data_IF_132186819248
#
_entry.id   IF_132186819248
#
_cell.length_a   1.000
_cell.length_b   1.000
_cell.length_c   1.000
_cell.angle_alpha   90.00
_cell.angle_beta   90.00
_cell.angle_gamma   90.00
#
_symmetry.space_group_name_H-M   'P 1'
#
loop_
_entity.id
_entity.type
_entity.pdbx_description
1 polymer ?
#
# COMPACT_ATOMS: atom_id res chain seq x y z
N UNK A 1 -5.97 -66.01 29.75
CA UNK A 1 -6.59 -64.71 29.25
C UNK A 1 -6.67 -63.85 28.14
N UNK A 2 -6.93 -63.45 27.70
CA UNK A 2 -7.11 -62.65 26.43
C UNK A 2 -7.03 -61.33 26.63
N UNK A 3 -5.70 -60.27 26.67
CA UNK A 3 -5.04 -59.26 26.57
C UNK A 3 -6.36 -58.33 25.55
N UNK A 4 -7.32 -57.66 26.16
CA UNK A 4 -7.80 -56.21 25.45
C UNK A 4 -6.78 -56.06 24.63
N UNK A 5 -6.50 -55.48 23.56
CA UNK A 5 -5.74 -54.61 22.81
C UNK A 5 -5.96 -52.76 23.01
N UNK A 6 -5.34 -52.64 24.10
CA UNK A 6 -5.79 -50.79 24.26
C UNK A 6 -5.78 -50.01 23.23
N UNK A 7 -6.83 -49.32 23.29
CA UNK A 7 -6.97 -48.81 21.94
C UNK A 7 -5.88 -47.56 21.73
N UNK A 8 -5.73 -47.47 20.57
CA UNK A 8 -4.50 -46.40 19.80
C UNK A 8 -5.04 -44.90 19.85
N UNK A 9 -4.91 -44.86 21.89
CA UNK A 9 -5.76 -43.46 21.75
C UNK A 9 -4.38 -42.19 21.30
N UNK A 10 -3.22 -42.78 20.86
CA UNK A 10 -2.67 -41.95 21.26
C UNK A 10 -2.67 -41.00 19.58
N UNK A 11 -3.15 -42.01 18.88
CA UNK A 11 -2.68 -41.44 17.18
C UNK A 11 -3.91 -40.60 16.98
N UNK A 12 -4.87 -40.38 17.40
CA UNK A 12 -6.21 -39.55 17.40
C UNK A 12 -5.63 -38.12 17.75
N UNK A 13 -5.48 -38.39 19.43
CA UNK A 13 -4.93 -37.22 20.04
C UNK A 13 -3.46 -36.51 19.40
N UNK A 14 -2.83 -36.79 18.68
CA UNK A 14 -2.02 -36.60 18.07
C UNK A 14 -2.12 -35.86 16.92
N UNK A 15 -3.25 -36.14 16.19
CA UNK A 15 -4.09 -35.27 14.69
C UNK A 15 -4.22 -34.14 15.41
N UNK A 16 -5.43 -34.19 16.56
CA UNK A 16 -6.27 -33.11 16.76
C UNK A 16 -5.18 -32.29 17.39
N UNK A 17 -3.74 -32.70 17.97
CA UNK A 17 -3.10 -31.65 18.67
C UNK A 17 -2.43 -30.73 17.50
N UNK A 18 -1.61 -31.94 16.81
CA UNK A 18 -0.80 -31.65 15.77
C UNK A 18 -1.85 -30.34 14.46
N UNK A 19 -3.18 -30.37 14.18
CA UNK A 19 -3.94 -29.95 13.49
C UNK A 19 -3.91 -27.87 14.37
N UNK A 20 -4.12 -28.16 15.44
CA UNK A 20 -4.11 -27.00 15.94
C UNK A 20 -2.51 -26.68 16.51
N UNK A 21 -1.73 -27.05 16.35
CA UNK A 21 -0.44 -26.49 16.45
C UNK A 21 0.10 -26.17 15.50
N UNK A 22 -0.33 -26.39 14.15
CA UNK A 22 0.68 -25.98 12.47
C UNK A 22 -0.44 -25.32 12.83
N UNK A 23 -1.69 -24.89 12.84
CA UNK A 23 -2.59 -23.98 12.75
C UNK A 23 -2.80 -22.56 13.39
N UNK A 24 -2.21 -22.75 14.82
CA UNK A 24 -1.81 -21.61 15.20
C UNK A 24 -0.49 -21.03 15.12
N UNK A 25 0.71 -21.97 14.93
CA UNK A 25 1.74 -21.36 14.66
C UNK A 25 2.07 -20.71 13.14
N UNK A 26 1.13 -21.33 12.36
CA UNK A 26 1.10 -20.59 10.72
C UNK A 26 0.44 -19.44 10.58
N UNK A 27 -0.52 -19.37 11.61
CA UNK A 27 -1.34 -17.93 11.72
C UNK A 27 -0.32 -16.82 12.40
N UNK A 28 0.06 -17.50 13.40
CA UNK A 28 1.22 -16.31 14.02
C UNK A 28 2.28 -16.11 13.16
N UNK A 29 2.74 -16.93 12.26
CA UNK A 29 3.27 -16.31 11.34
C UNK A 29 3.23 -15.42 10.71
N UNK A 30 2.28 -15.95 9.88
CA UNK A 30 1.20 -15.04 8.87
C UNK A 30 1.08 -13.55 9.54
N UNK A 31 0.59 -13.58 10.37
CA UNK A 31 0.36 -12.51 11.03
C UNK A 31 1.38 -11.78 11.94
N UNK A 32 2.45 -12.01 11.47
CA UNK A 32 3.75 -11.53 12.15
C UNK A 32 4.14 -10.89 10.62
N UNK A 33 3.97 -11.21 9.60
CA UNK A 33 4.44 -11.17 8.30
C UNK A 33 3.37 -9.85 7.59
N UNK A 34 2.24 -10.29 7.67
CA UNK A 34 1.58 -9.07 8.01
C UNK A 34 1.67 -7.76 8.36
N UNK A 35 2.14 -7.78 9.91
CA UNK A 35 2.10 -6.67 10.23
C UNK A 35 3.42 -5.51 9.95
N UNK A 36 4.29 -6.62 9.52
CA UNK A 36 5.66 -6.05 8.79
C UNK A 36 4.93 -5.39 7.58
N UNK A 37 4.90 -6.02 6.76
CA UNK A 37 4.38 -6.00 5.21
C UNK A 37 3.63 -4.04 5.44
N UNK A 38 2.83 -4.52 6.70
CA UNK A 38 1.90 -2.77 7.37
C UNK A 38 2.31 -1.80 7.54
N UNK A 39 3.71 -2.12 8.25
CA UNK A 39 4.69 -1.10 8.98
C UNK A 39 5.17 -0.60 7.73
N UNK A 40 5.50 -1.20 6.41
CA UNK A 40 6.35 -1.10 5.64
C UNK A 40 5.64 0.08 4.72
N UNK A 41 4.02 -0.41 4.79
CA UNK A 41 3.29 0.51 3.86
C UNK A 41 3.00 1.83 4.58
N UNK A 42 3.11 1.76 6.00
CA UNK A 42 3.38 3.06 6.91
C UNK A 42 4.71 3.75 6.23
N UNK A 43 5.29 3.78 6.30
CA UNK A 43 6.72 4.33 5.91
C UNK A 43 6.85 4.62 4.86
N UNK A 44 5.91 3.81 3.70
CA UNK A 44 6.34 4.62 2.36
C UNK A 44 4.97 5.58 2.42
N UNK A 45 3.67 5.57 3.07
CA UNK A 45 2.80 6.77 3.13
C UNK A 45 2.91 8.00 3.81
N UNK A 46 3.92 7.60 4.79
CA UNK A 46 5.03 8.62 5.46
C UNK A 46 5.62 9.37 4.48
N UNK A 47 6.57 8.94 4.10
CA UNK A 47 7.44 9.62 2.89
C UNK A 47 6.82 10.31 1.16
N UNK A 48 6.00 9.25 1.25
CA UNK A 48 4.52 9.69 0.47
C UNK A 48 4.29 11.84 0.67
N UNK A 49 4.17 11.45 1.98
CA UNK A 49 3.20 12.71 2.36
C UNK A 49 4.16 14.03 2.32
N UNK A 50 5.72 13.66 2.45
CA UNK A 50 6.77 13.94 2.56
C UNK A 50 7.11 15.25 1.28
N UNK A 51 7.11 13.78 0.59
CA UNK A 51 7.48 14.01 -0.97
C UNK A 51 6.11 15.22 -1.54
N UNK A 52 4.86 15.03 -1.32
CA UNK A 52 3.85 16.03 -1.08
C UNK A 52 4.06 17.18 -0.81
N UNK A 53 4.28 17.64 0.88
CA UNK A 53 4.41 18.54 1.12
C UNK A 53 5.85 19.41 0.39
N UNK A 54 6.73 18.77 0.39
CA UNK A 54 7.93 19.24 -1.01
C UNK A 54 7.48 19.63 -1.87
N UNK A 55 6.64 18.89 -2.77
CA UNK A 55 6.07 19.55 -4.00
C UNK A 55 4.96 20.84 -4.11
N UNK A 56 4.57 20.47 -2.90
CA UNK A 56 3.89 22.17 -2.14
C UNK A 56 4.57 23.37 -2.05
N UNK A 57 5.74 23.12 -1.53
CA UNK A 57 6.43 24.07 -1.09
C UNK A 57 7.03 24.73 -2.60
N UNK A 58 7.77 23.90 -3.33
CA UNK A 58 8.31 24.10 -4.52
C UNK A 58 6.80 25.08 -5.16
N UNK A 59 5.63 24.57 -5.50
CA UNK A 59 5.10 24.94 -6.49
C UNK A 59 4.69 26.72 -5.67
N UNK A 60 4.65 26.77 -4.34
CA UNK A 60 4.73 28.12 -3.58
C UNK A 60 5.53 29.18 -3.53
N UNK A 61 6.96 28.41 -3.95
CA UNK A 61 8.69 29.35 -4.58
C UNK A 61 7.90 29.66 -6.04
N UNK A 62 7.61 28.85 -6.92
CA UNK A 62 7.33 28.84 -7.70
C UNK A 62 6.69 30.02 -8.23
N UNK A 63 5.13 30.06 -7.74
CA UNK A 63 4.27 30.91 -7.47
C UNK A 63 4.95 32.67 -7.50
N UNK A 64 5.83 32.59 -5.85
CA UNK A 64 6.41 33.88 -5.55
C UNK A 64 7.68 34.49 -6.72
N UNK A 65 8.16 33.25 -7.34
CA UNK A 65 9.18 33.88 -8.66
C UNK A 65 8.57 34.24 -9.63
N UNK A 66 7.40 33.88 -10.60
CA UNK A 66 6.33 34.41 -11.25
C UNK A 66 5.76 35.41 -11.24
N UNK A 67 5.54 35.90 -9.78
CA UNK A 67 5.18 37.04 -9.13
C UNK A 67 6.05 38.51 -9.53
N UNK A 68 7.60 37.72 -8.68
CA UNK A 68 8.40 38.73 -8.88
C UNK A 68 9.33 39.02 -10.81
N UNK A 69 8.79 37.92 -10.91
CA UNK A 69 9.09 38.04 -13.10
C UNK A 69 8.11 39.26 -13.27
N UNK A 70 6.89 38.83 -13.05
CA UNK A 70 5.85 39.34 -13.53
C UNK A 70 5.82 41.30 -13.34
N UNK A 71 6.27 41.79 -12.17
CA UNK A 71 6.50 42.74 -11.37
C UNK A 71 7.64 43.65 -11.41
N UNK A 72 8.66 42.84 -12.09
CA UNK A 72 9.51 43.50 -12.63
C UNK A 72 9.46 43.68 -13.69
N UNK A 73 8.67 42.51 -15.00
CA UNK A 73 8.36 43.04 -15.93
C UNK A 73 7.75 44.47 -16.47
N UNK A 74 6.75 44.43 -15.48
CA UNK A 74 5.85 45.76 -16.06
C UNK A 74 5.57 46.39 -16.82
N UNK A 75 4.84 45.05 -18.02
CA UNK A 75 4.85 45.42 -19.36
C UNK A 75 3.50 45.41 -19.53
N UNK A 76 2.54 46.59 -19.41
CA UNK A 76 1.56 47.17 -19.99
C UNK A 76 0.70 46.33 -20.90
N UNK A 77 0.44 45.35 -20.29
CA UNK A 77 -1.40 44.82 -20.65
C UNK A 77 -1.83 43.91 -19.94
N UNK A 78 -2.27 43.87 -19.38
CA UNK A 78 -3.28 42.87 -17.93
C UNK A 78 -3.88 41.22 -18.52
N UNK A 79 -4.05 41.16 -19.90
CA UNK A 79 -4.44 40.55 -20.16
C UNK A 79 -3.64 38.91 -20.52
N UNK A 80 -2.49 38.49 -21.13
CA UNK A 80 -1.88 37.81 -21.09
C UNK A 80 -1.11 36.97 -20.26
N UNK A 81 -1.14 37.56 -18.85
CA UNK A 81 -0.48 37.24 -17.57
C UNK A 81 -1.43 36.19 -17.00
N UNK A 82 -3.14 36.20 -17.12
CA UNK A 82 -4.55 35.56 -16.38
C UNK A 82 -4.63 34.09 -16.41
N UNK A 83 -3.84 33.31 -16.97
CA UNK A 83 -3.66 31.95 -17.14
C UNK A 83 -2.74 31.39 -16.44
N UNK A 84 -1.64 32.22 -15.96
CA UNK A 84 -0.43 31.29 -15.22
C UNK A 84 -0.88 30.82 -13.95
N UNK A 85 -1.88 32.00 -13.14
CA UNK A 85 -2.44 32.00 -12.36
C UNK A 85 -3.73 30.96 -12.03
N UNK A 86 -3.14 29.42 -12.66
CA UNK A 86 -4.02 28.67 -11.29
C UNK A 86 -2.77 27.23 -11.11
N UNK A 87 -1.86 27.32 -10.77
CA UNK A 87 -0.89 26.16 -9.90
C UNK A 87 -1.81 25.17 -8.97
N UNK A 88 -3.18 25.43 -9.03
CA UNK A 88 -3.90 24.45 -8.21
C UNK A 88 -3.75 22.51 -8.33
N UNK A 89 -2.42 22.51 -8.44
CA UNK A 89 -2.28 21.10 -8.24
C UNK A 89 -3.30 20.95 -6.85
N UNK A 90 -4.29 21.02 -6.73
CA UNK A 90 -5.12 20.73 -6.01
C UNK A 90 -5.13 18.66 -6.45
N UNK A 91 -4.74 18.16 -5.96
CA UNK A 91 -5.33 16.39 -6.17
C UNK A 91 -6.30 16.37 -5.32
N UNK A 92 -7.84 16.41 -6.04
CA UNK A 92 -8.77 16.12 -5.87
C UNK A 92 -8.31 14.46 -5.32
N UNK A 93 -8.38 14.35 -3.70
CA UNK A 93 -8.09 13.02 -3.17
C UNK A 93 -8.46 11.58 -3.93
N UNK A 94 -9.55 11.54 -5.03
CA UNK A 94 -10.12 10.70 -5.31
C UNK A 94 -9.58 9.83 -7.02
N UNK A 95 -8.53 10.83 -7.44
CA UNK A 95 -8.17 10.79 -9.13
C UNK A 95 -6.49 10.66 -9.42
N UNK A 96 -6.06 9.14 -9.04
CA UNK A 96 -4.96 9.09 -9.43
C UNK A 96 -4.76 8.83 -11.09
N UNK A 97 -5.63 9.07 -11.97
CA UNK A 97 -5.52 9.71 -13.12
C UNK A 97 -5.01 11.19 -13.51
N UNK A 98 -5.45 12.02 -12.56
CA UNK A 98 -4.83 13.36 -12.99
C UNK A 98 -3.37 13.55 -13.19
N UNK A 99 -2.56 12.63 -12.49
CA UNK A 99 -1.19 12.80 -12.55
C UNK A 99 -0.22 13.00 -13.96
N UNK A 100 -1.12 12.16 -15.02
CA UNK A 100 -0.56 12.24 -15.78
C UNK A 100 -1.02 13.18 -16.93
N UNK A 101 -2.16 14.00 -16.83
CA UNK A 101 -2.51 15.11 -16.93
C UNK A 101 -1.34 16.30 -17.24
N UNK A 102 -0.98 15.97 -15.94
CA UNK A 102 -0.46 17.54 -15.15
C UNK A 102 0.58 17.66 -16.27
N UNK A 103 1.55 16.58 -16.79
CA UNK A 103 2.93 17.14 -17.45
C UNK A 103 2.45 17.16 -18.80
N UNK A 104 1.50 17.24 -19.25
CA UNK A 104 1.18 17.55 -20.76
C UNK A 104 1.14 19.45 -20.65
N UNK A 105 0.66 19.61 -19.53
CA UNK A 105 0.16 20.79 -19.36
C UNK A 105 0.95 21.86 -18.99
N UNK A 106 2.07 21.17 -18.13
CA UNK A 106 3.28 22.40 -18.37
C UNK A 106 4.28 22.54 -19.69
N UNK A 107 3.95 21.48 -20.10
CA UNK A 107 5.37 21.34 -21.64
C UNK A 107 4.45 22.43 -22.59
N UNK A 108 3.01 22.27 -22.62
CA UNK A 108 2.09 23.03 -23.42
C UNK A 108 1.86 24.98 -23.18
N UNK A 109 1.81 24.79 -21.59
CA UNK A 109 2.25 26.00 -21.19
C UNK A 109 3.73 27.07 -20.97
N UNK A 110 4.20 26.07 -20.79
CA UNK A 110 5.87 26.84 -21.53
C UNK A 110 6.04 26.70 -22.61
N UNK A 111 5.77 26.19 -23.51
CA UNK A 111 5.67 26.07 -25.23
C UNK A 111 4.99 27.57 -25.67
N UNK A 112 3.99 27.86 -24.91
CA UNK A 112 3.01 28.98 -25.07
C UNK A 112 3.73 30.30 -24.29
N UNK A 113 5.22 30.16 -23.83
CA UNK A 113 5.80 31.17 -22.96
C UNK A 113 6.57 31.46 -23.72
N UNK A 114 7.71 30.41 -24.32
CA UNK A 114 9.03 30.94 -25.10
C UNK A 114 8.03 31.81 -26.26
N UNK A 115 7.35 31.08 -27.04
CA UNK A 115 6.93 31.26 -28.30
C UNK A 115 5.66 32.62 -28.21
N UNK A 116 5.64 33.36 -27.17
CA UNK A 116 4.87 34.79 -27.17
C UNK A 116 6.34 35.86 -26.77
N UNK A 117 7.42 35.63 -26.16
CA UNK A 117 8.37 36.57 -25.89
C UNK A 117 8.49 37.17 -27.75
N UNK A 118 8.14 38.95 -28.01
CA UNK A 118 8.43 39.51 -29.04
C UNK A 118 9.74 39.45 -28.88
N UNK A 119 10.29 38.62 -30.04
CA UNK A 119 12.06 38.34 -30.79
C UNK A 119 12.73 40.16 -30.45
N UNK A 120 12.95 40.47 -29.59
CA UNK A 120 13.93 41.62 -29.31
C UNK A 120 14.03 42.05 -28.19
N UNK A 121 13.42 42.19 -27.57
CA UNK A 121 13.31 42.71 -26.04
C UNK A 121 14.35 41.89 -25.17
N UNK A 122 15.83 42.75 -25.52
CA UNK A 122 16.49 42.42 -23.86
C UNK A 122 16.31 42.38 -22.44
N UNK A 123 15.97 41.16 -22.39
CA UNK A 123 15.81 40.34 -20.99
C UNK A 123 16.87 41.26 -20.17
N UNK A 124 16.37 41.53 -19.33
CA UNK A 124 17.69 42.12 -17.93
C UNK A 124 18.09 40.53 -17.47
N UNK A 125 19.73 40.65 -17.51
CA UNK A 125 20.21 39.60 -16.49
C UNK A 125 19.74 38.96 -15.29
N UNK A 126 18.80 40.08 -14.53
CA UNK A 126 18.05 39.73 -13.36
C UNK A 126 16.79 38.64 -13.99
N UNK A 127 15.99 39.08 -14.97
CA UNK A 127 15.29 38.08 -15.38
C UNK A 127 15.15 36.97 -15.83
N UNK A 128 16.27 36.79 -16.69
CA UNK A 128 16.83 35.58 -16.86
C UNK A 128 17.65 34.63 -15.91
N UNK A 129 18.02 35.11 -15.04
CA UNK A 129 18.34 34.43 -13.85
C UNK A 129 16.85 33.66 -13.33
N UNK A 130 16.04 34.59 -13.01
CA UNK A 130 14.96 34.03 -12.65
C UNK A 130 13.87 33.02 -12.97
N UNK A 131 14.04 33.17 -14.66
CA UNK A 131 13.56 32.13 -15.34
C UNK A 131 14.15 30.68 -15.52
N UNK A 132 15.63 30.93 -15.24
CA UNK A 132 16.45 29.74 -15.04
C UNK A 132 16.27 29.11 -14.24
N UNK A 133 16.05 29.85 -12.75
CA UNK A 133 15.38 28.92 -11.18
C UNK A 133 14.19 28.75 -11.47
N UNK A 134 13.12 29.26 -12.42
CA UNK A 134 11.88 28.25 -12.60
C UNK A 134 11.85 26.83 -13.21
N UNK A 135 12.61 26.91 -14.08
CA UNK A 135 12.69 25.86 -14.86
C UNK A 135 13.88 24.95 -13.89
N UNK A 136 13.97 25.10 -13.20
CA UNK A 136 15.25 24.26 -12.28
C UNK A 136 14.31 23.99 -11.20
N UNK A 137 13.08 24.67 -11.01
CA UNK A 137 12.07 24.19 -9.89
C UNK A 137 11.14 23.76 -10.68
N UNK A 138 10.37 23.33 -11.93
CA UNK A 138 9.93 22.65 -12.89
C UNK A 138 10.10 21.45 -13.23
N UNK A 139 11.68 20.95 -13.28
CA UNK A 139 12.26 20.06 -13.60
C UNK A 139 12.69 19.47 -12.02
N UNK A 140 12.23 19.87 -11.31
CA UNK A 140 12.10 19.30 -9.69
C UNK A 140 10.98 18.60 -9.50
N UNK A 141 9.75 19.47 -9.72
CA UNK A 141 8.45 18.96 -9.16
C UNK A 141 8.04 17.90 -9.85
N UNK A 142 8.39 18.20 -11.57
CA UNK A 142 8.25 16.28 -12.14
C UNK A 142 9.02 15.41 -11.76
N UNK A 143 10.40 15.77 -11.21
CA UNK A 143 10.74 14.59 -10.47
C UNK A 143 10.26 14.39 -9.40
N UNK A 144 9.89 15.28 -8.88
CA UNK A 144 9.13 14.64 -7.36
C UNK A 144 7.46 13.90 -8.00
N UNK A 145 6.68 14.34 -8.72
CA UNK A 145 5.82 13.45 -9.27
C UNK A 145 5.56 12.44 -9.53
N UNK A 146 7.15 12.47 -10.24
CA UNK A 146 7.35 10.64 -10.31
C UNK A 146 7.21 9.84 -9.45
N UNK A 147 8.28 10.74 -8.35
CA UNK A 147 8.73 9.83 -7.36
C UNK A 147 7.40 9.06 -5.98
N UNK A 148 6.15 10.01 -6.37
CA UNK A 148 4.78 10.08 -5.71
C UNK A 148 4.13 8.86 -6.47
N UNK A 149 4.41 8.81 -7.56
CA UNK A 149 3.75 7.86 -8.19
C UNK A 149 4.20 6.64 -8.15
N UNK A 150 5.78 6.37 -8.43
CA UNK A 150 5.92 4.89 -8.34
C UNK A 150 5.72 4.53 -6.19
N UNK A 151 5.79 5.81 -5.53
CA UNK A 151 5.64 5.18 -4.04
C UNK A 151 3.99 4.77 -4.10
N UNK A 152 3.32 5.53 -4.65
CA UNK A 152 1.51 4.95 -4.62
C UNK A 152 1.65 3.56 -5.19
N UNK A 153 2.28 3.16 -5.87
CA UNK A 153 2.49 1.78 -7.08
C UNK A 153 2.96 0.86 -5.87
N UNK A 154 3.95 1.36 -4.75
CA UNK A 154 4.59 0.70 -4.30
C UNK A 154 3.46 0.15 -2.61
N UNK A 155 2.88 0.88 -2.31
CA UNK A 155 1.67 0.91 -1.58
C UNK A 155 1.03 0.03 -1.96
N UNK A 156 0.26 0.06 -3.36
CA UNK A 156 -0.56 -0.78 -4.06
C UNK A 156 -0.47 -2.08 -3.73
N UNK A 157 0.98 -2.56 -4.42
CA UNK A 157 1.51 -3.50 -4.15
C UNK A 157 1.29 -4.41 -2.80
N UNK A 158 2.68 -3.56 -1.85
CA UNK A 158 2.44 -4.16 -0.60
C UNK A 158 0.71 -4.45 -0.07
N UNK A 159 -0.70 -4.28 0.15
CA UNK A 159 -1.98 -3.82 -0.40
C UNK A 159 -2.26 -5.17 -0.36
N UNK A 160 -1.98 -5.75 -1.72
CA UNK A 160 -2.10 -6.77 -2.21
C UNK A 160 -1.84 -8.23 -1.66
N UNK A 161 -0.49 -8.02 -1.22
CA UNK A 161 0.61 -9.14 -0.18
C UNK A 161 -0.16 -8.95 1.24
N UNK A 162 -0.63 -7.62 1.72
CA UNK A 162 -1.00 -8.21 3.12
C UNK A 162 -2.23 -8.85 2.64
N UNK A 163 -3.27 -8.43 1.97
CA UNK A 163 -4.64 -9.05 2.13
C UNK A 163 -4.47 -10.54 1.32
N UNK A 164 -3.42 -10.76 0.45
CA UNK A 164 -3.35 -12.40 -0.11
C UNK A 164 -2.94 -13.13 1.63
N UNK A 165 -1.96 -12.53 2.62
CA UNK A 165 -1.63 -13.15 3.60
C UNK A 165 -2.74 -13.19 4.70
N UNK A 166 -3.75 -12.35 5.03
CA UNK A 166 -4.68 -12.53 5.36
C UNK A 166 -5.91 -13.62 5.24
N UNK A 167 -6.24 -13.34 3.74
CA UNK A 167 -6.63 -14.66 3.27
C UNK A 167 -5.96 -15.93 3.69
N UNK A 168 -4.90 -16.75 3.67
CA UNK A 168 -4.35 -17.14 3.81
C UNK A 168 -4.19 -17.70 5.02
N UNK A 169 -4.49 -17.03 5.90
CA UNK A 169 -4.31 -17.01 7.49
C UNK A 169 -5.56 -17.36 8.05
N UNK A 170 -6.53 -17.27 7.46
CA UNK A 170 -8.02 -17.75 7.34
C UNK A 170 -8.06 -19.23 7.37
N UNK A 171 -7.37 -19.53 5.69
CA UNK A 171 -7.75 -20.75 5.34
C UNK A 171 -6.53 -21.83 6.36
N UNK A 172 -5.97 -21.37 7.00
CA UNK A 172 -4.94 -22.11 7.47
C UNK A 172 -5.59 -22.24 8.71
N UNK A 173 -6.74 -21.54 9.58
CA UNK A 173 -7.35 -21.24 10.79
C UNK A 173 -8.39 -22.84 10.30
N UNK A 174 -9.03 -22.22 9.39
CA UNK A 174 -10.29 -23.06 8.89
C UNK A 174 -9.54 -24.65 8.95
N UNK A 175 -8.64 -24.73 8.00
CA UNK A 175 -8.10 -25.98 8.17
C UNK A 175 -7.54 -26.54 9.66
N UNK A 176 -6.65 -26.33 10.17
CA UNK A 176 -6.37 -26.58 11.75
C UNK A 176 -7.77 -26.73 12.59
N UNK A 177 -9.08 -26.39 12.50
CA UNK A 177 -10.12 -26.56 13.03
C UNK A 177 -10.28 -27.46 12.54
N UNK A 178 -10.67 -27.89 11.12
CA UNK A 178 -11.20 -29.18 10.53
C UNK A 178 -10.18 -30.65 10.95
N UNK A 179 -8.89 -29.97 10.75
CA UNK A 179 -8.22 -31.60 11.71
C UNK A 179 -8.61 -31.61 13.03
N UNK A 180 -8.81 -30.67 13.63
CA UNK A 180 -8.95 -30.59 15.22
C UNK A 180 -10.39 -31.05 15.63
N UNK A 181 -11.60 -31.24 14.49
CA UNK A 181 -12.54 -31.27 14.93
C UNK A 181 -12.48 -32.92 14.00
N UNK A 182 -11.93 -33.56 12.95
CA UNK A 182 -12.11 -34.92 12.99
C UNK A 182 -10.80 -35.76 13.54
N UNK A 183 -9.90 -35.46 14.09
CA UNK A 183 -9.20 -36.01 15.27
C UNK A 183 -9.97 -36.27 16.37
N UNK A 184 -10.77 -35.20 16.81
CA UNK A 184 -11.45 -35.50 18.18
C UNK A 184 -12.48 -36.35 18.02
N UNK A 185 -13.25 -36.11 17.05
CA UNK A 185 -14.77 -37.00 16.06
C UNK A 185 -14.11 -38.56 16.05
N UNK A 186 -13.00 -38.73 15.46
CA UNK A 186 -12.28 -39.96 15.43
C UNK A 186 -11.67 -40.65 16.50
N UNK A 187 -11.71 -40.01 17.70
CA UNK A 187 -10.92 -40.20 19.03
C UNK A 187 -12.59 -40.66 19.83
N UNK A 188 -13.58 -39.87 19.51
CA UNK A 188 -14.69 -39.73 20.37
C UNK A 188 -15.51 -41.36 20.25
N UNK A 189 -15.19 -41.43 18.73
CA UNK A 189 -16.43 -43.00 18.23
C UNK A 189 -15.40 -43.97 18.70
N UNK A 190 -14.15 -44.18 18.79
CA UNK A 190 -13.45 -45.22 19.21
C UNK A 190 -13.29 -45.59 21.06
N UNK A 191 -13.33 -44.60 21.52
CA UNK A 191 -13.54 -44.75 23.11
C UNK A 191 -14.77 -44.91 22.81
N UNK A 192 -15.65 -44.60 22.57
CA UNK A 192 -17.46 -45.29 22.72
C UNK A 192 -17.14 -46.72 22.33
N UNK A 193 -17.12 -46.91 20.72
CA UNK A 193 -16.80 -48.71 20.61
C UNK A 193 -15.93 -49.09 21.96
N UNK A 194 -15.07 -48.88 22.33
CA UNK A 194 -14.01 -49.70 23.37
C UNK A 194 -15.15 -49.95 24.37
N UNK A 195 -15.85 -48.86 25.07
CA UNK A 195 -16.63 -48.99 26.03
C UNK A 195 -18.04 -49.94 26.36
N UNK A 196 -18.16 -50.23 24.76
CA UNK A 196 -19.46 -50.79 24.11
C UNK A 196 -18.94 -52.16 24.22
N UNK A 197 -17.84 -52.26 24.15
CA UNK A 197 -16.98 -53.91 23.93
C UNK A 197 -17.19 -54.37 25.07
N UNK A 198 -16.33 -53.30 26.16
CA UNK A 198 -16.52 -53.72 28.15
C UNK A 198 -17.54 -54.57 28.28
N UNK A 199 -18.61 -53.59 27.80
CA UNK A 199 -20.04 -53.84 28.37
C UNK A 199 -20.47 -55.17 28.19
N UNK A 200 -20.77 -55.22 27.39
CA UNK A 200 -20.98 -56.79 26.05
C UNK A 200 -19.89 -57.79 26.60
N UNK A 201 -18.68 -57.90 26.76
CA UNK A 201 -17.69 -58.71 27.86
C UNK A 201 -18.34 -58.71 29.06
N UNK A 202 -18.42 -57.63 30.06
CA UNK A 202 -18.93 -57.91 31.55
C UNK A 202 -20.52 -58.59 31.86
N UNK A 203 -21.01 -58.29 30.83
CA UNK A 203 -22.08 -58.84 30.48
C UNK A 203 -22.75 -60.54 29.85
N UNK A 204 -21.38 -60.69 29.12
CA UNK A 204 -21.37 -62.99 29.04
C UNK A 204 -20.65 -63.25 29.93
N UNK A 205 -20.34 -62.52 30.95
CA UNK A 205 -18.98 -63.55 32.22
C UNK A 205 -20.14 -63.62 33.36
N UNK A 206 -21.12 -62.74 33.20
CA UNK A 206 -22.23 -63.27 34.44
C UNK A 206 -23.33 -64.27 34.02
#
# INVERSE_FOLDING_TARGET
MQQIPIPTDSLYKWIAISGIVIGLTTFLYLESQSTKLTSEKVAILGEQRMAEYDARRLGAQATRLTRSINAELKLGNDEVFKSVVLWEVVPSDDDASTASASSNLHKAIFDMYVEKIPLGTEISPSVQKQIDALLDCASDVDAQQIAIANKLFEAQTLEMRIERYRRLSWLFVSCGGIMFGLGSFLWFFNIQRFQDRIIVLEATRR
#
